data_IF_685364714858
#
_entry.id   IF_685364714858
#
_cell.length_a   1.000
_cell.length_b   1.000
_cell.length_c   1.000
_cell.angle_alpha   90.00
_cell.angle_beta   90.00
_cell.angle_gamma   90.00
#
_symmetry.space_group_name_H-M   'P 1'
#
loop_
_entity.id
_entity.type
_entity.pdbx_description
1 polymer ?
#
# COMPACT_ATOMS: atom_id res chain seq x y z
N UNK A 1 -55.05 9.87 32.16
CA UNK A 1 -54.30 10.95 31.71
C UNK A 1 -52.84 10.80 32.47
N UNK A 2 -51.79 10.61 31.56
CA UNK A 2 -50.87 10.44 32.88
C UNK A 2 -50.44 12.15 32.79
N UNK A 3 -49.82 11.92 34.17
CA UNK A 3 -49.23 12.97 34.76
C UNK A 3 -48.26 14.07 33.48
N UNK A 4 -47.78 15.26 33.74
CA UNK A 4 -47.08 15.94 32.84
C UNK A 4 -45.36 15.65 33.68
N UNK A 5 -45.70 14.77 34.81
CA UNK A 5 -44.16 14.34 34.92
C UNK A 5 -43.75 12.80 34.29
N UNK A 6 -45.01 12.23 34.24
CA UNK A 6 -45.04 11.32 33.46
C UNK A 6 -44.46 11.35 31.76
N UNK A 7 -45.13 11.93 31.45
CA UNK A 7 -45.03 12.43 29.80
C UNK A 7 -43.65 12.59 29.67
N UNK A 8 -42.93 13.98 30.56
CA UNK A 8 -41.59 14.57 30.42
C UNK A 8 -40.56 12.93 30.45
N UNK A 9 -40.84 12.48 31.54
CA UNK A 9 -39.66 10.73 31.79
C UNK A 9 -39.98 9.99 30.44
N UNK A 10 -41.20 9.64 29.90
CA UNK A 10 -41.17 9.18 28.36
C UNK A 10 -40.61 10.12 27.44
N UNK A 11 -40.52 11.05 27.68
CA UNK A 11 -39.99 11.29 26.28
C UNK A 11 -38.34 12.07 26.65
N UNK A 12 -38.10 11.83 27.71
CA UNK A 12 -36.60 11.67 28.34
C UNK A 12 -35.95 10.30 28.05
N UNK A 13 -36.75 9.07 28.09
CA UNK A 13 -36.28 7.58 28.56
C UNK A 13 -36.69 7.40 26.95
N UNK A 14 -37.64 7.91 25.91
CA UNK A 14 -37.30 7.46 24.28
C UNK A 14 -36.35 8.43 23.42
N UNK A 15 -35.94 9.44 24.19
CA UNK A 15 -34.81 10.34 23.88
C UNK A 15 -33.41 9.42 23.96
N UNK A 16 -33.26 9.13 25.05
CA UNK A 16 -32.22 7.86 25.05
C UNK A 16 -31.85 6.40 24.44
N UNK A 17 -33.15 6.18 24.14
CA UNK A 17 -33.21 4.59 23.50
C UNK A 17 -32.98 5.17 22.39
N UNK A 18 -33.39 6.35 21.75
CA UNK A 18 -33.27 7.02 20.26
C UNK A 18 -31.77 7.55 20.05
N UNK A 19 -30.88 7.71 21.47
CA UNK A 19 -29.47 8.36 21.29
C UNK A 19 -28.47 6.89 20.89
N UNK A 20 -29.03 5.96 22.42
CA UNK A 20 -28.41 4.43 22.06
C UNK A 20 -28.72 3.48 20.61
N UNK A 21 -29.75 3.88 20.19
CA UNK A 21 -29.72 3.36 18.71
C UNK A 21 -29.14 3.87 17.75
N UNK A 22 -28.50 5.45 17.74
CA UNK A 22 -28.33 5.77 16.72
C UNK A 22 -26.62 5.57 17.24
N UNK A 23 -26.10 6.07 18.25
CA UNK A 23 -25.13 5.07 19.24
C UNK A 23 -24.57 3.97 18.34
N UNK A 24 -25.47 2.83 18.44
CA UNK A 24 -25.53 1.34 18.59
C UNK A 24 -25.18 0.66 16.86
N UNK A 25 -26.29 1.98 16.02
CA UNK A 25 -25.98 2.06 14.86
C UNK A 25 -24.61 1.45 14.16
N UNK A 26 -24.62 0.14 13.85
CA UNK A 26 -23.24 0.31 13.18
C UNK A 26 -23.20 0.92 11.79
N UNK A 27 -22.38 1.81 11.42
CA UNK A 27 -22.26 2.54 10.74
C UNK A 27 -21.87 1.92 9.49
N UNK A 28 -22.77 2.46 8.21
CA UNK A 28 -22.90 2.12 7.19
C UNK A 28 -21.33 1.78 6.67
N UNK A 29 -20.84 0.71 7.07
CA UNK A 29 -19.36 0.78 6.97
C UNK A 29 -18.45 1.63 6.89
N UNK A 30 -17.37 1.58 7.47
CA UNK A 30 -15.74 2.32 6.83
C UNK A 30 -16.01 2.47 5.58
N UNK A 31 -16.09 3.82 4.99
CA UNK A 31 -15.88 3.55 3.08
C UNK A 31 -14.78 3.30 2.38
N UNK A 32 -14.20 2.01 3.41
CA UNK A 32 -13.24 1.09 2.87
C UNK A 32 -13.85 -0.22 2.47
N UNK A 33 -15.00 -0.46 1.34
CA UNK A 33 -15.14 -1.17 0.98
C UNK A 33 -14.03 -2.17 -0.02
N UNK A 34 -12.85 -2.50 0.84
CA UNK A 34 -12.05 -3.48 0.07
C UNK A 34 -12.77 -4.44 -0.68
N UNK A 35 -13.30 -3.97 -1.65
CA UNK A 35 -13.11 -5.10 -3.30
C UNK A 35 -11.49 -5.87 -3.30
N UNK A 36 -11.59 -6.89 -3.34
CA UNK A 36 -10.55 -7.75 -3.72
C UNK A 36 -9.55 -6.97 -4.58
N UNK A 37 -8.47 -6.41 -5.39
CA UNK A 37 -8.05 -6.10 -5.56
C UNK A 37 -8.23 -4.53 -6.51
N UNK A 38 -8.21 -3.80 -4.86
CA UNK A 38 -8.97 -2.42 -5.00
C UNK A 38 -8.21 -1.59 -3.98
N UNK A 39 -7.46 -0.69 -3.83
CA UNK A 39 -6.61 0.42 -2.88
C UNK A 39 -6.39 1.71 -2.95
N UNK A 40 -6.96 2.15 -2.30
CA UNK A 40 -7.13 3.87 -2.43
C UNK A 40 -5.57 4.26 -2.65
N UNK A 41 -5.23 5.47 -3.49
CA UNK A 41 -4.26 5.84 -3.61
C UNK A 41 -3.71 7.23 -3.09
N UNK A 42 -3.05 7.50 -2.05
CA UNK A 42 -2.53 8.40 -1.41
C UNK A 42 -1.45 9.24 -2.22
N UNK A 43 -2.11 9.89 -3.37
CA UNK A 43 -1.43 10.63 -3.86
C UNK A 43 0.16 11.55 -3.09
N UNK A 44 -0.45 12.46 -1.73
CA UNK A 44 0.65 13.12 -0.69
C UNK A 44 1.50 12.70 -0.59
N UNK A 45 1.50 10.78 -0.28
CA UNK A 45 2.91 10.53 0.32
C UNK A 45 3.64 9.65 -1.13
N UNK A 46 3.54 9.64 -2.29
CA UNK A 46 4.30 9.74 -3.77
C UNK A 46 5.36 10.40 -3.52
N UNK A 47 6.80 9.43 -3.57
CA UNK A 47 7.87 9.95 -3.91
C UNK A 47 7.77 11.19 -5.23
N UNK A 48 8.24 12.44 -4.80
CA UNK A 48 8.31 13.65 -6.06
C UNK A 48 9.24 12.92 -7.09
N UNK A 49 8.59 12.49 -8.59
CA UNK A 49 9.39 12.98 -9.83
C UNK A 49 8.45 11.93 -10.55
N UNK A 50 8.22 13.55 -11.25
CA UNK A 50 7.16 12.23 -12.86
C UNK A 50 8.27 12.78 -13.98
N UNK A 51 8.58 12.04 -14.65
CA UNK A 51 9.77 12.52 -15.94
C UNK A 51 8.67 12.46 -16.88
N UNK A 52 7.95 11.76 -16.75
CA UNK A 52 6.88 11.44 -18.52
C UNK A 52 5.67 10.98 -18.14
N UNK A 53 4.61 11.93 -17.73
CA UNK A 53 3.01 11.60 -17.75
C UNK A 53 2.57 11.32 -16.54
N UNK A 54 1.65 11.38 -16.31
CA UNK A 54 0.89 11.32 -14.68
C UNK A 54 0.23 9.37 -14.91
N UNK A 55 0.72 8.60 -13.98
CA UNK A 55 0.54 7.28 -14.19
C UNK A 55 -1.38 7.39 -13.85
N UNK A 56 -1.44 6.16 -14.49
CA UNK A 56 -3.04 5.55 -14.59
C UNK A 56 -3.47 5.47 -13.07
N UNK A 57 -3.07 4.87 -12.16
CA UNK A 57 -3.34 4.66 -10.71
C UNK A 57 -3.09 6.22 -10.37
N UNK A 58 -2.45 7.36 -10.48
CA UNK A 58 -3.13 8.38 -9.93
C UNK A 58 -3.98 9.04 -10.35
N UNK A 59 -4.12 9.14 -11.68
CA UNK A 59 -5.20 9.55 -12.48
C UNK A 59 -6.56 8.90 -11.62
N UNK A 60 -6.89 7.74 -11.66
CA UNK A 60 -7.61 6.88 -11.37
C UNK A 60 -8.30 7.22 -9.64
N UNK A 61 -6.78 7.71 -8.93
CA UNK A 61 -6.75 7.51 -7.35
C UNK A 61 -6.98 6.43 -6.76
N UNK A 62 -6.61 5.28 -7.24
CA UNK A 62 -6.37 3.80 -6.52
C UNK A 62 -5.65 2.95 -7.14
N UNK A 63 -4.91 2.09 -6.46
CA UNK A 63 -4.20 0.58 -7.23
C UNK A 63 -5.78 0.27 -7.60
N UNK A 64 -5.11 -0.93 -8.45
CA UNK A 64 -5.70 -1.99 -9.13
C UNK A 64 -4.50 -3.16 -9.10
N UNK A 65 -5.51 -4.72 -8.75
CA UNK A 65 -4.25 -5.55 -8.87
C UNK A 65 -3.55 -5.76 -10.18
N UNK A 66 -2.78 -5.77 -10.59
CA UNK A 66 -2.28 -6.25 -11.99
C UNK A 66 -1.30 -7.58 -12.31
N UNK A 67 -1.80 -8.38 -12.98
CA UNK A 67 -0.96 -9.40 -13.55
C UNK A 67 0.16 -9.46 -13.90
N UNK A 68 0.91 -10.11 -14.18
CA UNK A 68 1.69 -10.20 -14.64
C UNK A 68 3.10 -11.83 -15.15
N UNK A 69 3.82 -11.71 -16.34
CA UNK A 69 4.43 -12.79 -16.28
C UNK A 69 5.98 -12.07 -16.15
N UNK A 70 6.28 -13.79 -14.56
CA UNK A 70 7.58 -13.33 -13.92
C UNK A 70 8.76 -13.83 -15.62
N UNK A 71 9.60 -12.45 -15.88
CA UNK A 71 10.69 -12.78 -16.66
C UNK A 71 11.74 -13.37 -16.86
N UNK A 72 11.75 -13.93 -15.58
CA UNK A 72 12.46 -15.29 -15.43
C UNK A 72 12.25 -16.88 -15.37
N UNK A 73 11.63 -16.99 -14.56
CA UNK A 73 10.88 -18.44 -14.49
C UNK A 73 9.52 -18.49 -15.69
N UNK A 74 8.93 -17.49 -15.79
CA UNK A 74 7.67 -17.49 -16.56
C UNK A 74 5.99 -17.96 -16.12
N UNK A 75 6.27 -18.05 -14.29
CA UNK A 75 5.05 -17.53 -13.82
C UNK A 75 4.28 -17.05 -13.93
N UNK A 76 3.12 -16.81 -14.20
CA UNK A 76 1.68 -15.89 -13.87
C UNK A 76 1.98 -15.61 -12.33
N UNK A 77 1.84 -14.31 -12.23
CA UNK A 77 1.95 -13.17 -10.77
C UNK A 77 1.12 -12.30 -10.88
N UNK A 78 0.53 -12.33 -9.80
CA UNK A 78 -0.32 -10.68 -9.24
C UNK A 78 0.59 -10.20 -8.32
N UNK A 79 1.01 -8.46 -9.03
CA UNK A 79 1.11 -7.52 -8.51
C UNK A 79 0.29 -6.89 -7.93
N UNK A 80 -0.20 -7.40 -6.34
CA UNK A 80 -1.28 -6.82 -5.35
C UNK A 80 -1.26 -5.12 -5.28
N UNK A 81 -2.79 -4.89 -5.29
CA UNK A 81 -2.66 -3.02 -5.06
C UNK A 81 -2.14 -2.81 -3.73
N UNK A 82 -2.54 -3.71 -2.95
CA UNK A 82 -1.74 -3.55 -1.77
C UNK A 82 0.20 -3.24 -1.37
N UNK A 83 0.77 -4.45 -2.29
CA UNK A 83 1.76 -4.17 -2.76
C UNK A 83 2.49 -2.86 -3.31
N UNK A 84 1.47 -2.62 -4.31
CA UNK A 84 2.34 -1.41 -5.18
C UNK A 84 1.75 -0.19 -3.67
N UNK A 85 0.91 -0.04 -3.10
CA UNK A 85 0.38 0.94 -2.48
C UNK A 85 1.93 1.27 -0.98
N UNK A 86 2.57 -0.44 -0.64
CA UNK A 86 3.58 -0.44 0.18
C UNK A 86 4.91 0.15 -0.54
N UNK A 87 5.26 -0.17 -1.70
CA UNK A 87 5.93 0.35 -2.51
C UNK A 87 6.20 1.94 -3.15
N UNK A 88 5.22 2.31 -3.16
CA UNK A 88 4.98 3.70 -3.89
C UNK A 88 5.20 4.92 -2.88
N UNK A 89 4.32 4.70 -1.63
CA UNK A 89 4.03 5.63 -0.47
C UNK A 89 4.29 4.87 0.57
N UNK A 90 5.10 3.86 0.92
CA UNK A 90 5.75 3.28 2.04
C UNK A 90 7.63 3.23 2.07
N UNK A 91 7.47 2.37 0.96
CA UNK A 91 9.08 2.34 0.42
C UNK A 91 9.83 3.07 -0.47
N UNK A 92 8.97 4.54 -0.52
CA UNK A 92 9.28 5.59 -1.20
C UNK A 92 9.81 5.14 -2.85
N UNK A 93 9.51 4.25 -3.28
CA UNK A 93 10.24 3.39 -4.64
C UNK A 93 9.86 4.76 -6.20
N UNK A 94 10.31 4.13 -7.11
CA UNK A 94 10.24 5.43 -8.06
C UNK A 94 8.97 4.79 -8.43
N UNK A 95 7.78 5.33 -8.91
CA UNK A 95 6.52 5.36 -9.49
C UNK A 95 6.45 4.71 -10.78
N UNK A 96 7.57 4.96 -11.62
CA UNK A 96 7.19 4.01 -12.74
C UNK A 96 7.87 2.96 -12.90
N UNK A 97 8.28 2.03 -11.70
CA UNK A 97 8.65 0.51 -11.29
C UNK A 97 7.41 0.06 -11.59
N UNK A 98 7.59 -1.16 -12.03
CA UNK A 98 6.72 -2.28 -12.30
C UNK A 98 6.99 -3.29 -11.66
N UNK A 99 5.83 -4.60 -11.34
CA UNK A 99 6.44 -5.86 -11.03
C UNK A 99 6.79 -6.24 -12.45
N UNK A 100 7.73 -7.16 -12.34
CA UNK A 100 8.45 -8.14 -13.48
C UNK A 100 8.99 -9.40 -13.18
N UNK A 101 8.92 -9.52 -11.85
CA UNK A 101 9.78 -10.47 -11.40
C UNK A 101 9.03 -11.23 -10.01
N UNK A 102 8.27 -12.51 -10.18
CA UNK A 102 7.83 -13.67 -8.86
C UNK A 102 8.90 -13.27 -7.36
N UNK A 103 8.54 -13.62 -6.88
CA UNK A 103 8.89 -12.89 -5.05
C UNK A 103 10.35 -13.88 -4.88
N UNK A 104 10.68 -15.51 -5.33
CA UNK A 104 11.74 -16.32 -5.57
C UNK A 104 12.66 -15.69 -6.24
N UNK A 105 11.94 -15.38 -7.66
CA UNK A 105 12.97 -14.89 -8.42
C UNK A 105 13.87 -13.03 -8.22
N UNK A 106 13.14 -12.53 -7.39
CA UNK A 106 13.62 -11.62 -7.22
C UNK A 106 14.30 -11.93 -5.82
N UNK A 107 14.34 -12.59 -5.13
CA UNK A 107 15.17 -13.01 -3.82
C UNK A 107 16.78 -13.29 -4.66
N UNK A 108 16.21 -14.42 -5.35
CA UNK A 108 17.77 -14.53 -6.40
C UNK A 108 18.51 -14.07 -6.94
N UNK A 109 17.82 -12.86 -7.58
CA UNK A 109 18.30 -11.58 -8.30
C UNK A 109 19.23 -10.55 -7.23
N UNK A 110 18.30 -10.24 -6.07
CA UNK A 110 19.13 -9.68 -4.64
C UNK A 110 19.97 -9.93 -4.27
N UNK A 111 20.35 -11.36 -4.03
CA UNK A 111 21.53 -12.15 -3.80
C UNK A 111 22.89 -12.34 -4.76
N UNK A 112 22.20 -12.16 -6.34
CA UNK A 112 23.25 -11.91 -7.29
C UNK A 112 23.88 -10.53 -7.35
N UNK A 113 23.25 -9.61 -6.79
CA UNK A 113 23.80 -8.57 -7.00
C UNK A 113 24.11 -7.70 -5.35
N UNK A 114 24.18 -8.57 -4.15
CA UNK A 114 24.81 -8.48 -3.24
C UNK A 114 26.34 -8.89 -3.19
N UNK A 115 26.27 -10.56 -4.14
CA UNK A 115 27.58 -10.80 -4.26
C UNK A 115 28.52 -10.56 -5.16
N UNK A 116 28.15 -9.78 -6.49
CA UNK A 116 28.33 -8.84 -6.85
C UNK A 116 29.60 -7.66 -6.59
N UNK A 117 28.09 -7.34 -5.61
CA UNK A 117 28.60 -5.78 -4.98
C UNK A 117 29.37 -6.38 -4.12
N UNK A 118 29.53 -7.12 -3.76
CA UNK A 118 30.95 -7.74 -2.18
C UNK A 118 32.21 -7.90 -3.04
N UNK A 119 32.07 -8.11 -4.25
CA UNK A 119 33.35 -8.63 -5.06
C UNK A 119 33.89 -7.35 -5.56
N UNK A 120 33.16 -6.69 -5.88
CA UNK A 120 33.67 -5.07 -6.50
C UNK A 120 34.79 -4.16 -5.44
N UNK A 121 33.59 -4.40 -4.45
CA UNK A 121 34.12 -3.86 -3.06
C UNK A 121 35.71 -4.31 -2.64
N UNK A 122 35.63 -5.65 -2.69
CA UNK A 122 36.87 -6.11 -2.39
C UNK A 122 37.80 -5.97 -2.82
N UNK A 123 37.93 -5.73 -4.64
CA UNK A 123 38.54 -5.54 -4.93
C UNK A 123 38.82 -3.91 -5.18
N UNK A 124 38.15 -3.01 -4.61
CA UNK A 124 38.79 -1.78 -4.87
C UNK A 124 38.95 -1.67 -3.65
N UNK A 125 38.79 -2.54 -2.14
CA UNK A 125 39.97 -2.44 -1.15
C UNK A 125 41.35 -2.64 -1.38
N UNK A 126 41.51 -3.56 -2.20
CA UNK A 126 42.59 -4.39 -3.00
C UNK A 126 43.57 -3.44 -3.31
N UNK A 127 42.85 -2.57 -4.50
CA UNK A 127 43.45 -1.10 -5.00
C UNK A 127 44.56 -0.41 -3.91
N UNK A 128 43.26 0.08 -3.21
CA UNK A 128 43.74 1.16 -2.22
C UNK A 128 44.80 0.94 -1.39
N UNK A 129 44.73 -0.58 -1.25
CA UNK A 129 45.68 -0.82 -0.11
C UNK A 129 47.03 -0.97 -0.74
N UNK A 130 47.35 -1.30 -1.92
CA UNK A 130 48.46 -1.37 -2.94
C UNK A 130 48.72 0.38 -3.37
N UNK A 131 47.77 1.38 -3.83
CA UNK A 131 48.26 2.29 -3.73
C UNK A 131 49.27 3.37 -2.53
N UNK A 132 48.68 2.64 -1.57
CA UNK A 132 49.20 3.29 -0.05
C UNK A 132 50.76 3.13 0.27
N UNK A 133 51.16 2.17 -0.82
CA UNK A 133 52.22 1.62 -0.13
C UNK A 133 53.60 1.63 -1.36
#
# INVERSE_FOLDING_TARGET
>A
MKSGKQRKLEIKSARLQRATRIQNHPSPLPVDVYSPGIVWCDATRLARRISYGVPAFIERGYYVDIAFRCRDCGAECVWTAAQQKWWYEVAQGNIETRAVRCRPCRIKERERKSQARRMQQEGLQKKQATDHQ
#
